data_IF_634297694848
#
_entry.id   IF_634297694848
#
_cell.length_a   1.000
_cell.length_b   1.000
_cell.length_c   1.000
_cell.angle_alpha   90.00
_cell.angle_beta   90.00
_cell.angle_gamma   90.00
#
_symmetry.space_group_name_H-M   'P 1'
#
loop_
_entity.id
_entity.type
_entity.pdbx_description
1 polymer ?
#
# COMPACT_ATOMS: atom_id res chain seq x y z
N UNK A 1 -18.01 -13.19 -24.00
CA UNK A 1 -17.61 -14.04 -23.22
C UNK A 1 -17.13 -14.11 -21.81
N UNK A 2 -17.69 -13.87 -20.32
CA UNK A 2 -16.46 -13.24 -19.26
C UNK A 2 -15.78 -14.35 -18.85
N UNK A 3 -14.40 -13.72 -18.81
CA UNK A 3 -13.00 -14.43 -18.54
C UNK A 3 -12.72 -14.57 -17.01
N UNK A 4 -12.64 -16.01 -16.68
CA UNK A 4 -12.58 -16.25 -14.93
C UNK A 4 -11.43 -15.71 -14.75
N UNK A 5 -10.81 -14.97 -13.87
CA UNK A 5 -9.73 -14.54 -13.61
C UNK A 5 -9.01 -16.03 -12.97
N UNK A 6 -7.89 -16.03 -13.63
CA UNK A 6 -6.86 -17.19 -12.25
C UNK A 6 -7.11 -17.07 -11.28
N UNK A 7 -6.96 -18.43 -10.52
CA UNK A 7 -7.21 -18.19 -8.34
C UNK A 7 -5.81 -17.84 -8.05
N UNK A 8 -6.28 -16.47 -7.23
CA UNK A 8 -4.49 -15.69 -6.91
C UNK A 8 -3.67 -16.80 -6.81
N UNK A 9 -2.39 -16.33 -7.16
CA UNK A 9 -0.97 -17.18 -7.14
C UNK A 9 -0.93 -16.88 -5.82
N UNK A 10 -1.32 -15.78 -4.92
CA UNK A 10 -0.49 -15.00 -3.37
C UNK A 10 -1.61 -14.59 -2.81
N UNK A 11 -1.28 -14.98 -1.41
CA UNK A 11 -2.15 -14.87 -0.26
C UNK A 11 -1.94 -13.37 -0.01
N UNK A 12 -1.68 -12.51 -0.78
CA UNK A 12 -1.98 -11.08 -0.49
C UNK A 12 -3.16 -10.73 0.23
N UNK A 13 -3.18 -9.53 1.37
CA UNK A 13 -4.38 -9.25 2.04
C UNK A 13 -4.58 -7.02 1.32
N UNK A 14 -5.90 -6.92 0.73
CA UNK A 14 -6.15 -5.92 0.30
C UNK A 14 -6.92 -4.90 1.10
N UNK A 15 -6.79 -3.89 1.18
CA UNK A 15 -7.74 -2.63 2.10
C UNK A 15 -7.31 -1.24 1.89
N UNK A 16 -8.38 -0.25 1.79
CA UNK A 16 -8.18 0.78 1.47
C UNK A 16 -8.14 1.56 3.25
N UNK A 17 -7.67 2.33 2.95
CA UNK A 17 -7.48 3.44 4.64
C UNK A 17 -7.37 5.17 3.87
N UNK A 18 -7.88 6.08 4.64
CA UNK A 18 -7.15 7.59 4.60
C UNK A 18 -6.00 7.86 5.08
N UNK A 19 -5.31 8.58 4.59
CA UNK A 19 -4.12 9.02 5.72
C UNK A 19 -4.79 10.03 6.10
N UNK A 20 -4.83 10.49 7.49
CA UNK A 20 -5.29 11.46 8.34
C UNK A 20 -4.28 12.48 8.60
N UNK A 21 -4.61 14.19 8.83
CA UNK A 21 -3.87 15.16 9.35
C UNK A 21 -2.31 14.74 9.76
N UNK A 22 -2.00 13.54 10.38
CA UNK A 22 -0.43 13.30 10.99
C UNK A 22 0.04 12.38 9.89
N UNK A 23 -0.30 12.08 8.81
CA UNK A 23 0.30 11.11 7.93
C UNK A 23 0.30 9.76 8.57
N UNK A 24 -0.46 9.25 9.48
CA UNK A 24 -1.00 8.07 9.96
C UNK A 24 -2.25 7.26 8.99
N UNK A 25 -1.57 6.08 8.68
CA UNK A 25 -2.67 4.87 8.17
C UNK A 25 -3.22 4.11 9.20
N UNK A 26 -4.28 3.68 9.61
CA UNK A 26 -5.02 3.08 9.94
C UNK A 26 -5.38 1.67 9.24
N UNK A 27 -4.64 0.14 9.51
CA UNK A 27 -4.83 -0.60 8.76
C UNK A 27 -4.44 -1.88 9.57
N UNK A 28 -5.37 -1.73 10.58
CA UNK A 28 -5.08 -3.10 11.31
C UNK A 28 -5.34 -4.50 11.32
N UNK A 29 -6.44 -5.01 10.23
CA UNK A 29 -6.24 -5.47 9.57
C UNK A 29 -5.31 -6.11 8.61
N UNK A 30 -4.43 -5.34 7.93
CA UNK A 30 -3.51 -5.82 7.15
C UNK A 30 -2.40 -6.15 8.10
N UNK A 31 -2.18 -5.16 9.05
CA UNK A 31 -1.12 -5.11 9.62
C UNK A 31 -0.97 -6.93 10.67
N UNK A 32 -2.44 -7.17 10.97
CA UNK A 32 -2.80 -8.61 11.53
C UNK A 32 -2.16 -9.62 10.80
N UNK A 33 -2.62 -9.45 9.26
CA UNK A 33 -2.28 -10.43 8.38
C UNK A 33 -0.48 -10.26 7.88
N UNK A 34 0.14 -9.28 8.29
CA UNK A 34 1.35 -9.27 7.77
C UNK A 34 2.19 -10.11 9.66
N UNK A 35 1.62 -10.20 10.73
CA UNK A 35 1.85 -10.46 12.09
C UNK A 35 2.84 -9.27 12.57
N UNK A 36 2.03 -7.87 12.22
CA UNK A 36 2.97 -6.66 12.67
C UNK A 36 1.82 -6.99 13.74
N UNK A 37 2.33 -6.81 15.38
CA UNK A 37 2.16 -5.92 16.44
C UNK A 37 2.68 -4.70 16.63
N UNK A 38 1.90 -3.89 17.95
CA UNK A 38 2.08 -3.14 18.49
C UNK A 38 3.57 -3.05 18.85
N UNK A 39 4.50 -2.28 18.45
CA UNK A 39 5.57 -2.08 19.20
C UNK A 39 6.66 -3.03 17.69
N UNK A 40 5.85 -3.42 16.98
CA UNK A 40 6.99 -4.33 15.53
C UNK A 40 7.69 -2.51 14.86
N UNK A 41 8.92 -2.70 14.54
CA UNK A 41 9.97 -1.65 13.96
C UNK A 41 9.76 -2.30 12.37
N UNK A 42 9.46 -0.88 11.99
CA UNK A 42 9.51 -1.17 10.05
C UNK A 42 10.26 -0.13 9.80
N UNK A 43 10.63 -0.15 8.36
CA UNK A 43 11.36 0.75 7.70
C UNK A 43 10.53 0.56 6.73
N UNK A 44 10.39 2.27 6.03
CA UNK A 44 9.16 3.16 4.88
C UNK A 44 10.41 3.43 3.72
N UNK A 45 9.97 3.07 2.59
CA UNK A 45 11.38 3.57 1.34
C UNK A 45 10.06 4.20 0.30
N UNK A 46 10.29 5.11 -0.53
CA UNK A 46 9.48 5.46 -1.81
C UNK A 46 10.10 4.04 -2.96
N UNK A 47 9.54 4.01 -3.60
CA UNK A 47 10.05 2.89 -4.59
C UNK A 47 8.86 3.16 -5.83
N UNK A 48 9.16 4.01 -6.96
CA UNK A 48 8.67 4.29 -8.69
C UNK A 48 7.28 4.63 -7.94
N UNK A 49 6.97 5.75 -6.93
CA UNK A 49 5.57 6.44 -6.63
C UNK A 49 5.10 5.37 -5.64
N UNK A 50 5.16 4.00 -5.29
CA UNK A 50 4.61 3.39 -4.12
C UNK A 50 5.52 3.63 -2.76
N UNK A 51 5.10 3.34 -1.97
CA UNK A 51 5.29 3.50 -0.57
C UNK A 51 5.73 1.94 -0.06
N UNK A 52 7.06 1.45 -0.16
CA UNK A 52 7.15 0.22 0.51
C UNK A 52 7.50 0.19 2.12
N UNK A 53 6.79 -0.87 2.87
CA UNK A 53 7.19 -0.68 4.24
C UNK A 53 7.23 -2.52 4.89
N UNK A 54 8.64 -2.58 5.24
CA UNK A 54 9.00 -3.65 5.58
C UNK A 54 8.83 -3.87 7.13
N UNK A 55 8.91 -4.97 7.80
CA UNK A 55 9.61 -5.41 9.07
C UNK A 55 11.42 -4.95 9.11
N UNK A 56 11.60 -4.35 10.21
CA UNK A 56 13.00 -4.08 10.16
C UNK A 56 13.37 -4.30 11.34
N UNK A 57 14.07 -4.86 12.12
CA UNK A 57 14.72 -4.77 13.53
C UNK A 57 15.70 -3.51 13.35
N UNK A 58 15.08 -2.79 14.29
CA UNK A 58 15.37 -1.61 14.72
C UNK A 58 15.32 -0.24 13.54
N UNK A 59 14.47 -0.62 13.03
CA UNK A 59 14.05 0.68 11.99
C UNK A 59 13.21 2.09 12.19
N UNK A 60 13.23 2.92 11.87
CA UNK A 60 12.54 4.09 12.42
C UNK A 60 11.44 4.53 13.08
N UNK A 61 10.87 4.00 12.35
CA UNK A 61 9.05 3.32 12.39
C UNK A 61 8.78 2.48 13.50
N UNK A 62 7.51 2.71 14.60
CA UNK A 62 6.62 1.67 14.99
C UNK A 62 5.47 1.45 14.72
N UNK A 63 5.22 0.28 14.79
CA UNK A 63 3.31 0.42 14.46
C UNK A 63 2.77 0.71 16.00
N UNK A 64 2.25 2.10 16.34
CA UNK A 64 1.83 2.20 17.12
C UNK A 64 0.36 1.43 18.35
N UNK A 65 0.33 1.08 19.32
CA UNK A 65 -0.69 0.60 20.03
C UNK A 65 -2.26 0.55 19.50
N UNK A 66 -2.62 1.60 19.08
CA UNK A 66 -4.16 1.54 18.43
C UNK A 66 -3.49 0.98 16.66
N UNK A 67 -2.35 -0.14 16.28
CA UNK A 67 -1.98 -0.66 14.96
C UNK A 67 -2.51 0.09 13.85
N UNK A 68 -1.56 1.48 14.22
CA UNK A 68 -1.35 2.38 13.06
C UNK A 68 -0.22 2.88 12.49
N UNK A 69 0.04 3.16 11.28
CA UNK A 69 1.29 3.46 11.13
C UNK A 69 1.80 4.88 10.46
N UNK A 70 2.73 5.78 11.10
CA UNK A 70 2.97 6.84 10.48
C UNK A 70 4.26 6.61 9.26
N UNK A 71 3.92 7.33 8.07
CA UNK A 71 4.31 8.01 6.98
C UNK A 71 5.35 8.64 7.59
N UNK A 72 6.45 8.57 7.00
CA UNK A 72 7.80 9.88 7.37
C UNK A 72 7.57 11.04 6.20
N UNK A 73 7.57 12.39 6.35
CA UNK A 73 7.01 13.42 6.00
C UNK A 73 7.40 13.52 4.18
N UNK A 74 8.92 13.02 4.27
CA UNK A 74 9.83 12.60 3.35
C UNK A 74 8.91 11.91 1.49
N UNK A 75 8.31 10.78 2.16
CA UNK A 75 7.71 9.73 1.66
C UNK A 75 6.88 10.33 1.25
N UNK A 76 5.51 10.64 1.83
CA UNK A 76 4.65 11.35 1.82
C UNK A 76 4.22 12.46 0.73
N UNK A 77 5.62 13.59 0.57
CA UNK A 77 5.70 14.47 -0.70
C UNK A 77 6.23 13.78 -1.52
N UNK A 78 6.94 12.82 -1.75
CA UNK A 78 7.18 12.50 -2.89
C UNK A 78 6.37 11.70 -3.06
N UNK A 79 5.57 10.99 -2.64
CA UNK A 79 4.00 10.12 -3.19
C UNK A 79 2.66 11.30 -3.09
N UNK A 80 3.22 12.25 -2.98
CA UNK A 80 1.89 13.31 -3.37
C UNK A 80 0.61 13.17 -2.20
N UNK A 81 1.04 12.47 -0.95
CA UNK A 81 0.12 12.23 -0.31
C UNK A 81 -0.26 13.32 1.06
N UNK A 82 -1.59 13.63 0.47
CA UNK A 82 -1.84 14.30 1.91
C UNK A 82 -3.13 14.24 2.49
N UNK A 83 -3.53 14.76 3.60
CA UNK A 83 -4.26 14.36 4.61
C UNK A 83 -6.08 13.86 3.54
N UNK A 84 -6.24 12.85 3.80
CA UNK A 84 -7.77 12.82 3.57
C UNK A 84 -7.19 12.24 1.96
N UNK A 85 -6.33 11.75 1.45
CA UNK A 85 -5.90 10.74 0.82
C UNK A 85 -6.03 9.43 1.11
N UNK A 86 -6.86 8.67 0.07
CA UNK A 86 -7.18 6.86 0.29
C UNK A 86 -5.87 6.93 -0.58
N UNK A 87 -5.82 5.40 0.31
CA UNK A 87 -4.39 4.61 -0.46
C UNK A 87 -4.87 3.67 -0.05
N UNK A 88 -4.81 2.43 -1.49
CA UNK A 88 -4.90 1.28 -1.74
C UNK A 88 -3.69 0.62 -1.10
N UNK A 89 -3.77 -0.44 0.21
CA UNK A 89 -2.71 -1.13 1.00
C UNK A 89 -2.88 -2.71 0.66
N UNK A 90 -1.49 -2.76 0.28
CA UNK A 90 -1.36 -4.46 -0.56
C UNK A 90 -0.50 -5.12 0.61
N UNK A 91 -1.29 -5.54 1.63
CA UNK A 91 -0.18 -7.07 2.81
C UNK A 91 0.47 -7.91 1.53
N UNK A 92 1.40 -8.68 2.04
CA UNK A 92 2.31 -9.24 1.00
C UNK A 92 2.90 -10.16 2.46
N UNK A 93 2.11 -10.99 2.95
CA UNK A 93 2.24 -12.05 3.93
C UNK A 93 4.01 -12.82 3.61
N UNK A 94 4.04 -13.35 2.14
CA UNK A 94 4.99 -13.86 1.66
C UNK A 94 6.55 -13.59 1.53
N UNK A 95 5.92 -11.95 1.57
CA UNK A 95 7.21 -11.19 1.04
C UNK A 95 7.52 -10.58 2.77
N UNK A 96 6.30 -10.57 3.64
CA UNK A 96 6.78 -10.06 4.80
C UNK A 96 6.79 -7.97 4.94
N UNK A 97 5.78 -7.97 3.71
CA UNK A 97 5.79 -6.00 3.05
C UNK A 97 4.32 -5.47 3.06
N UNK A 98 4.23 -4.36 3.40
CA UNK A 98 3.05 -3.77 2.68
C UNK A 98 3.41 -2.67 2.22
N UNK A 99 2.76 -2.91 0.95
CA UNK A 99 2.88 -1.69 -0.33
C UNK A 99 1.46 -0.77 -0.20
N UNK A 100 1.82 0.74 -0.16
CA UNK A 100 0.68 1.33 -0.30
C UNK A 100 0.79 1.36 -1.89
N UNK A 101 -0.38 2.32 -2.48
CA UNK A 101 -0.78 2.58 -3.56
C UNK A 101 -1.26 4.08 -3.45
N UNK A 102 -0.50 4.87 -3.68
CA UNK A 102 -0.96 6.58 -3.82
C UNK A 102 -2.03 6.33 -4.70
N UNK A 103 -3.23 7.22 -5.06
CA UNK A 103 -3.79 7.51 -6.13
C UNK A 103 -3.26 7.54 -7.43
N UNK A 104 -2.47 8.58 -7.37
CA UNK A 104 -1.57 9.00 -8.71
C UNK A 104 -0.45 7.87 -9.11
N UNK A 105 -0.31 6.73 -8.67
CA UNK A 105 0.32 5.75 -8.77
C UNK A 105 -0.84 4.42 -9.28
N UNK A 106 -1.84 4.08 -8.55
CA UNK A 106 -2.63 3.36 -9.18
C UNK A 106 -3.45 4.03 -10.41
N UNK A 107 -4.14 5.13 -10.36
CA UNK A 107 -3.91 5.99 -11.42
C UNK A 107 -3.53 5.96 -12.58
N UNK A 108 -2.05 5.56 -12.64
CA UNK A 108 -1.12 5.04 -13.50
C UNK A 108 -1.56 3.63 -13.92
N UNK A 109 -1.44 2.85 -13.18
CA UNK A 109 -1.40 1.84 -13.22
C UNK A 109 -2.71 1.16 -14.16
N UNK A 110 -3.94 1.80 -14.08
CA UNK A 110 -5.40 1.35 -14.08
C UNK A 110 -5.28 1.98 -15.26
N UNK A 111 -4.71 3.28 -16.26
CA UNK A 111 -5.03 3.88 -17.16
C UNK A 111 -4.20 2.89 -18.14
N UNK A 112 -2.88 2.30 -17.63
CA UNK A 112 -1.75 1.27 -18.42
C UNK A 112 -3.04 -0.21 -18.72
N UNK A 113 -3.37 -0.69 -17.66
CA UNK A 113 -4.22 -1.38 -18.03
C UNK A 113 -5.34 -1.67 -18.79
N UNK A 114 -5.88 -0.47 -18.97
CA UNK A 114 -7.27 0.12 -19.41
C UNK A 114 -6.71 0.05 -21.41
N UNK A 115 -5.69 0.72 -21.09
CA UNK A 115 -4.96 0.87 -22.25
C UNK A 115 -4.44 -0.49 -23.18
N UNK A 116 -4.51 -1.25 -22.40
CA UNK A 116 -3.93 -2.84 -22.83
C UNK A 116 -5.17 -3.41 -23.00
N UNK A 117 -6.62 -3.08 -22.35
CA UNK A 117 -7.80 -4.01 -22.32
C UNK A 117 -8.58 -3.12 -23.69
N UNK A 118 -8.74 -2.02 -23.79
CA UNK A 118 -9.80 -1.29 -24.77
C UNK A 118 -8.35 -0.72 -25.89
N UNK A 119 -7.16 -0.48 -25.63
CA UNK A 119 -6.16 -0.23 -27.24
C UNK A 119 -5.91 -1.19 -27.90
N UNK A 120 -7.16 -2.38 -28.07
CA UNK A 120 -6.69 -3.25 -29.19
C UNK A 120 -8.43 -2.97 -29.77
N UNK A 121 -8.72 -1.95 -29.34
CA UNK A 121 -10.25 -1.29 -30.13
C UNK A 121 -10.44 0.17 -30.81
N UNK A 122 -9.01 0.45 -31.30
CA UNK A 122 -9.10 1.58 -32.20
C UNK A 122 -10.00 1.11 -33.48
N UNK A 123 -11.35 1.55 -33.58
CA UNK A 123 -11.95 2.15 -34.64
C UNK A 123 -11.49 3.65 -35.23
#
# INVERSE_FOLDING_TARGET
MPRLMAARERSSTYGFAAIDDRGRIAARLIFGALGWVPGTTVACRERGGLVVVSADRGGPIRVSLKGHLRLPAPVRRWCGLEAGSRVLLVADPDMGRLVVHPPAALDAMISRYYADVFGGDAV
#
